data_IF_313061418355
#
_entry.id   IF_313061418355
#
_cell.length_a   1.000
_cell.length_b   1.000
_cell.length_c   1.000
_cell.angle_alpha   90.00
_cell.angle_beta   90.00
_cell.angle_gamma   90.00
#
_symmetry.space_group_name_H-M   'P 1'
#
loop_
_entity.id
_entity.type
_entity.pdbx_description
1 polymer ?
#
# COMPACT_ATOMS: atom_id res chain seq x y z
N UNK A 1 31.91 5.96 -14.07
CA UNK A 1 30.41 4.89 -13.62
C UNK A 1 30.35 4.90 -12.02
N UNK A 2 29.89 5.92 -11.89
CA UNK A 2 28.91 6.85 -10.50
C UNK A 2 28.05 5.65 -10.33
N UNK A 3 27.66 4.78 -9.51
CA UNK A 3 26.21 4.41 -9.27
C UNK A 3 25.71 5.32 -8.11
N UNK A 4 24.92 6.37 -8.52
CA UNK A 4 24.27 7.17 -7.98
C UNK A 4 22.72 6.41 -7.26
N UNK A 5 23.21 5.45 -6.37
CA UNK A 5 22.24 4.74 -5.19
C UNK A 5 21.73 5.90 -4.55
N UNK A 6 20.80 6.81 -4.89
CA UNK A 6 19.96 8.08 -3.97
C UNK A 6 19.31 7.80 -2.61
N UNK A 7 19.85 7.39 -1.58
CA UNK A 7 18.99 7.38 -0.36
C UNK A 7 18.11 8.56 -0.61
N UNK A 8 16.61 8.38 -0.28
CA UNK A 8 15.65 9.53 -0.57
C UNK A 8 14.57 9.41 0.70
N UNK A 9 14.72 9.79 1.86
CA UNK A 9 13.43 9.51 2.99
C UNK A 9 12.35 10.30 2.33
N UNK A 10 11.05 9.67 2.06
CA UNK A 10 10.17 9.58 1.82
C UNK A 10 9.23 10.70 3.10
N UNK A 11 8.43 12.16 2.80
CA UNK A 11 7.64 12.53 3.41
C UNK A 11 6.19 12.66 2.96
N UNK A 12 5.78 12.38 3.83
CA UNK A 12 3.96 12.43 3.20
C UNK A 12 3.06 13.54 2.87
N UNK A 13 2.60 13.89 1.55
CA UNK A 13 1.79 14.88 1.16
C UNK A 13 0.42 14.59 1.74
N UNK A 14 -0.42 15.65 2.08
CA UNK A 14 -1.89 15.00 2.01
C UNK A 14 -2.88 14.96 0.84
N UNK A 15 -3.74 13.73 0.90
CA UNK A 15 -5.20 14.17 0.49
C UNK A 15 -4.89 13.56 -1.02
N UNK A 16 -5.95 12.68 -1.85
CA UNK A 16 -6.83 12.38 -2.66
C UNK A 16 -7.42 11.11 -2.65
N UNK A 17 -8.59 11.03 -2.20
CA UNK A 17 -9.65 9.60 -2.87
C UNK A 17 -10.53 10.41 -3.40
N UNK A 18 -10.97 9.01 -4.22
CA UNK A 18 -12.09 8.98 -5.18
C UNK A 18 -12.52 7.55 -6.01
N UNK A 19 -13.41 7.16 -5.96
CA UNK A 19 -14.20 5.96 -6.03
C UNK A 19 -14.04 5.33 -7.07
N UNK A 20 -13.41 3.71 -7.41
CA UNK A 20 -13.27 3.24 -8.82
C UNK A 20 -14.25 1.42 -8.53
N UNK A 21 -15.18 1.22 -9.38
CA UNK A 21 -15.58 0.05 -9.37
C UNK A 21 -14.95 -1.01 -9.66
N UNK A 22 -14.67 -2.43 -8.90
CA UNK A 22 -14.61 -3.28 -9.75
C UNK A 22 -14.59 -4.82 -9.20
N UNK A 23 -15.63 -5.10 -9.84
CA UNK A 23 -15.89 -6.74 -9.67
C UNK A 23 -14.36 -7.84 -9.31
N UNK A 24 -15.41 -8.78 -8.73
CA UNK A 24 -14.45 -9.50 -7.68
C UNK A 24 -13.28 -9.35 -6.67
N UNK A 25 -13.64 -8.84 -5.51
CA UNK A 25 -12.62 -8.74 -4.19
C UNK A 25 -11.93 -9.46 -3.86
N UNK A 26 -10.38 -9.49 -4.14
CA UNK A 26 -9.35 -10.34 -2.54
C UNK A 26 -9.01 -9.05 -2.54
N UNK A 27 -8.93 -8.36 -1.39
CA UNK A 27 -8.91 -7.27 -0.56
C UNK A 27 -6.93 -7.14 -0.72
N UNK A 28 -6.44 -6.37 -1.53
CA UNK A 28 -5.43 -5.66 -2.04
C UNK A 28 -5.61 -4.41 -2.16
N UNK A 29 -5.60 -3.54 -1.05
CA UNK A 29 -5.76 -1.98 -2.07
C UNK A 29 -4.20 -1.49 -2.48
N UNK A 30 -3.20 -1.24 -1.95
CA UNK A 30 -1.97 -0.94 -2.11
C UNK A 30 -1.30 -0.70 -3.61
N UNK A 31 -1.27 -2.05 -4.04
CA UNK A 31 -0.40 -1.65 -5.24
C UNK A 31 -1.38 -1.45 -6.63
N UNK A 32 -3.04 -1.48 -6.46
CA UNK A 32 -3.75 -1.46 -7.47
C UNK A 32 -3.98 -0.01 -7.65
N UNK A 33 -3.65 0.88 -5.81
CA UNK A 33 -3.94 2.66 -5.79
C UNK A 33 -3.16 2.75 -6.45
N UNK A 34 -1.48 2.37 -6.38
CA UNK A 34 -0.54 3.34 -7.05
C UNK A 34 -1.22 3.24 -8.79
N UNK A 35 -1.60 2.20 -9.33
CA UNK A 35 -1.69 2.07 -10.86
C UNK A 35 -2.65 2.98 -11.20
N UNK A 36 -4.21 3.31 -10.15
CA UNK A 36 -5.40 4.23 -10.65
C UNK A 36 -4.52 6.03 -10.10
N UNK A 37 -3.69 6.18 -9.13
CA UNK A 37 -3.06 7.62 -9.13
C UNK A 37 -1.84 7.74 -9.93
N UNK A 38 -1.78 7.33 -10.28
CA UNK A 38 -0.86 7.30 -11.59
C UNK A 38 -1.48 8.03 -12.79
N UNK A 39 -2.07 7.00 -13.15
CA UNK A 39 -3.47 6.94 -14.51
C UNK A 39 -4.31 8.93 -14.26
N UNK A 40 -4.84 9.01 -13.57
CA UNK A 40 -4.81 10.04 -12.45
C UNK A 40 -4.06 11.24 -13.00
N UNK A 41 -3.13 11.03 -12.21
CA UNK A 41 -1.84 12.30 -12.16
C UNK A 41 -2.19 12.83 -13.72
N UNK A 42 -1.55 11.61 -14.52
CA UNK A 42 -1.21 11.44 -16.03
C UNK A 42 -2.25 12.43 -16.75
N UNK A 43 -3.73 11.86 -16.80
CA UNK A 43 -4.93 12.10 -17.25
C UNK A 43 -4.64 14.23 -16.77
N UNK A 44 -4.41 14.36 -15.49
CA UNK A 44 -4.21 16.12 -15.51
C UNK A 44 -2.99 16.72 -15.80
N UNK A 45 -2.15 16.20 -16.80
CA UNK A 45 -1.28 16.76 -17.63
C UNK A 45 0.06 16.53 -16.27
N UNK A 46 0.03 15.85 -15.48
CA UNK A 46 1.72 15.75 -14.60
C UNK A 46 2.56 14.88 -15.38
N UNK A 47 3.83 14.94 -15.47
CA UNK A 47 4.48 14.42 -16.13
C UNK A 47 5.27 13.22 -14.73
N UNK A 48 4.50 11.77 -15.14
CA UNK A 48 4.33 10.69 -13.97
C UNK A 48 5.50 9.55 -15.11
N UNK A 49 6.28 9.10 -14.23
CA UNK A 49 7.55 7.89 -14.48
C UNK A 49 6.71 6.65 -13.62
N UNK A 50 6.40 5.71 -14.11
CA UNK A 50 6.34 4.81 -12.95
C UNK A 50 7.80 4.04 -12.80
N UNK A 51 8.01 3.95 -11.78
CA UNK A 51 8.98 3.11 -11.32
C UNK A 51 9.14 1.67 -10.73
N UNK A 52 9.87 0.76 -9.93
CA UNK A 52 9.55 -0.25 -10.01
C UNK A 52 10.35 -0.31 -8.41
N UNK A 53 10.44 -1.22 -6.91
CA UNK A 53 10.78 -1.08 -5.76
C UNK A 53 10.12 -2.22 -5.46
N UNK A 54 11.30 -2.51 -4.47
CA UNK A 54 11.30 -4.00 -3.41
C UNK A 54 11.16 -3.42 -2.34
N UNK A 55 10.10 -4.04 -1.87
CA UNK A 55 9.74 -3.17 -0.20
C UNK A 55 10.48 -4.87 0.81
N UNK A 56 11.03 -3.89 2.17
CA UNK A 56 11.68 -4.28 2.62
C UNK A 56 10.81 -5.47 3.50
N UNK A 57 10.96 -6.20 4.23
CA UNK A 57 10.60 -7.45 5.32
C UNK A 57 10.69 -7.20 6.78
N UNK A 58 9.77 -6.29 7.05
CA UNK A 58 10.66 -6.01 8.68
C UNK A 58 11.21 -7.15 9.99
N UNK A 59 10.53 -8.66 9.36
CA UNK A 59 11.27 -9.25 10.62
C UNK A 59 12.42 -10.18 9.65
N UNK A 60 12.39 -10.04 8.72
CA UNK A 60 13.65 -11.17 7.60
C UNK A 60 14.78 -9.80 7.33
N UNK A 61 14.41 -8.81 7.08
CA UNK A 61 15.17 -7.85 6.63
C UNK A 61 15.79 -7.58 5.38
N UNK A 62 15.15 -8.34 4.25
CA UNK A 62 15.28 -9.01 2.97
C UNK A 62 14.55 -7.92 1.94
N UNK A 63 14.94 -7.63 1.05
CA UNK A 63 14.20 -7.05 -0.62
C UNK A 63 13.55 -8.39 -1.22
N UNK A 64 11.78 -7.70 -1.03
CA UNK A 64 11.42 -9.12 -2.10
C UNK A 64 11.63 -8.89 -3.44
N UNK A 65 11.42 -9.73 -4.41
CA UNK A 65 11.70 -10.11 -5.46
C UNK A 65 11.19 -8.34 -6.52
N UNK A 66 11.72 -8.20 -7.66
CA UNK A 66 11.92 -7.36 -8.56
C UNK A 66 10.68 -7.11 -9.06
N UNK A 67 10.17 -5.94 -8.84
CA UNK A 67 8.67 -5.58 -8.84
C UNK A 67 7.45 -5.94 -8.65
N UNK A 68 8.00 -6.20 -7.01
CA UNK A 68 6.76 -6.30 -5.98
C UNK A 68 6.33 -5.31 -5.80
N UNK A 69 6.84 -3.87 -5.77
CA UNK A 69 6.36 -2.74 -5.37
C UNK A 69 6.42 -1.55 -6.41
N UNK A 70 4.84 -1.06 -6.76
CA UNK A 70 4.60 -0.06 -7.64
C UNK A 70 4.94 1.29 -7.41
N UNK A 71 5.91 2.33 -7.49
CA UNK A 71 5.72 3.54 -7.06
C UNK A 71 5.37 4.15 -8.22
N UNK A 72 5.40 5.58 -7.74
CA UNK A 72 5.92 6.63 -9.22
C UNK A 72 6.89 7.68 -9.02
N UNK A 73 7.00 8.95 -9.85
CA UNK A 73 8.07 10.01 -9.51
C UNK A 73 7.05 10.80 -10.61
N UNK A 74 6.89 11.96 -10.43
CA UNK A 74 6.13 12.94 -9.85
C UNK A 74 7.32 14.32 -10.63
N UNK A 75 6.89 14.72 -11.66
CA UNK A 75 8.30 16.19 -11.83
C UNK A 75 6.98 16.96 -11.92
N UNK A 76 7.65 18.46 -10.67
CA UNK A 76 6.50 19.28 -10.88
C UNK A 76 7.74 20.36 -10.06
N UNK A 77 7.70 21.58 -11.32
CA UNK A 77 8.57 22.83 -10.42
C UNK A 77 10.16 22.23 -10.84
N UNK A 78 10.25 21.37 -11.56
CA UNK A 78 12.04 21.12 -11.97
C UNK A 78 12.17 20.22 -11.04
N UNK A 79 11.21 19.69 -10.08
CA UNK A 79 11.65 18.69 -9.02
C UNK A 79 11.43 17.48 -9.38
N UNK A 80 11.97 16.42 -8.46
CA UNK A 80 11.21 15.09 -9.23
C UNK A 80 11.03 14.66 -7.38
N UNK A 81 9.42 14.52 -7.46
CA UNK A 81 8.72 13.76 -6.09
C UNK A 81 8.92 12.66 -6.43
N UNK A 82 8.88 11.54 -4.93
CA UNK A 82 8.54 9.91 -5.27
C UNK A 82 7.61 9.95 -4.18
N UNK A 83 6.15 9.09 -4.80
CA UNK A 83 5.02 9.18 -4.48
C UNK A 83 4.74 7.95 -4.42
N UNK A 84 3.41 7.63 -3.11
CA UNK A 84 3.64 5.53 -3.26
C UNK A 84 2.03 6.47 -2.05
N UNK A 85 1.12 5.50 -2.98
CA UNK A 85 -0.45 5.55 -1.26
C UNK A 85 -0.18 4.32 -0.41
N UNK A 86 0.93 3.73 -0.43
CA UNK A 86 1.08 2.47 0.90
C UNK A 86 2.06 3.62 1.21
N UNK A 87 2.77 4.12 2.41
CA UNK A 87 3.63 4.54 3.30
C UNK A 87 3.45 3.34 4.89
N UNK A 88 4.08 2.34 4.57
CA UNK A 88 3.70 1.91 6.10
C UNK A 88 4.47 2.60 7.19
N UNK A 89 3.46 3.21 8.41
CA UNK A 89 4.28 4.43 9.16
C UNK A 89 4.65 3.48 10.25
N UNK A 90 6.15 3.74 9.87
CA UNK A 90 7.56 2.86 10.50
C UNK A 90 8.35 4.52 11.48
N UNK A 91 8.92 3.84 12.18
CA UNK A 91 10.45 4.93 12.45
C UNK A 91 11.12 5.69 11.50
N UNK A 92 11.55 6.89 11.40
CA UNK A 92 12.29 7.41 10.81
C UNK A 92 13.37 6.63 9.99
N UNK A 93 13.76 6.00 10.80
CA UNK A 93 14.87 5.32 10.41
C UNK A 93 15.27 3.78 10.28
N UNK A 94 14.34 3.33 9.21
CA UNK A 94 13.30 2.03 8.91
C UNK A 94 14.08 2.07 7.27
N UNK A 95 14.59 1.29 6.87
CA UNK A 95 14.67 1.10 5.47
C UNK A 95 13.32 0.33 4.96
N UNK A 96 12.88 0.55 4.24
CA UNK A 96 11.40 0.68 3.71
C UNK A 96 11.64 -0.07 2.50
N UNK A 97 12.36 0.61 1.07
CA UNK A 97 11.92 -0.05 0.06
C UNK A 97 13.42 0.32 -0.81
N UNK A 98 13.36 -0.55 -1.67
CA UNK A 98 14.63 -0.32 -2.77
C UNK A 98 14.09 -0.18 -4.28
N UNK A 99 14.55 0.81 -5.00
CA UNK A 99 14.16 1.03 -6.06
C UNK A 99 15.00 1.59 -7.33
N UNK A 100 14.79 1.44 -8.71
CA UNK A 100 15.62 1.81 -9.33
C UNK A 100 15.18 3.26 -10.43
N UNK A 101 15.67 3.80 -10.84
CA UNK A 101 15.19 5.08 -11.68
C UNK A 101 14.78 4.52 -13.15
N UNK A 102 14.75 3.12 -13.30
CA UNK A 102 14.44 2.69 -14.59
C UNK A 102 13.03 3.50 -15.51
N UNK A 103 12.37 4.11 -15.98
CA UNK A 103 11.33 4.06 -16.27
C UNK A 103 10.46 2.09 -16.50
N UNK A 104 8.75 2.19 -15.92
CA UNK A 104 8.34 0.66 -16.04
C UNK A 104 7.08 0.97 -16.81
N UNK A 105 6.51 0.31 -17.79
CA UNK A 105 5.29 0.29 -17.64
C UNK A 105 4.37 -0.43 -16.60
N UNK A 106 3.20 -0.13 -16.98
CA UNK A 106 2.12 -1.21 -15.55
C UNK A 106 1.76 -2.82 -16.02
N UNK A 107 2.21 -2.94 -17.38
CA UNK A 107 2.17 -4.64 -17.71
C UNK A 107 3.47 -5.20 -17.20
N UNK A 108 5.16 -4.62 -16.74
CA UNK A 108 6.00 -4.59 -16.18
C UNK A 108 5.40 -5.79 -14.69
N UNK A 109 4.44 -4.99 -14.13
CA UNK A 109 4.00 -5.72 -12.72
C UNK A 109 3.43 -7.09 -12.98
N UNK A 110 2.09 -6.92 -13.98
CA UNK A 110 1.34 -8.23 -14.34
C UNK A 110 1.97 -9.54 -13.45
N UNK A 111 2.94 -10.21 -13.85
CA UNK A 111 3.04 -11.46 -13.41
C UNK A 111 3.83 -11.47 -12.15
N UNK A 112 3.99 -10.25 -11.41
CA UNK A 112 3.99 -10.34 -10.06
C UNK A 112 2.75 -10.00 -9.30
N UNK A 113 1.93 -9.59 -9.96
CA UNK A 113 0.43 -9.23 -9.05
C UNK A 113 -0.24 -10.84 -9.39
N UNK A 114 0.19 -11.41 -10.78
CA UNK A 114 -1.20 -12.96 -10.85
C UNK A 114 0.19 -13.67 -9.73
N UNK A 115 1.24 -13.57 -9.25
CA UNK A 115 1.82 -14.34 -8.20
C UNK A 115 1.56 -14.37 -6.80
N UNK A 116 1.50 -12.94 -6.57
CA UNK A 116 0.55 -12.34 -5.02
C UNK A 116 -0.68 -12.65 -5.16
N UNK A 117 -1.28 -13.03 -6.09
CA UNK A 117 -2.71 -13.41 -5.92
C UNK A 117 -3.10 -14.98 -5.75
N UNK A 118 -2.08 -15.60 -5.93
CA UNK A 118 -1.80 -17.06 -6.33
C UNK A 118 -0.95 -17.83 -5.34
N UNK A 119 0.30 -17.36 -5.14
CA UNK A 119 1.70 -18.40 -4.94
C UNK A 119 1.39 -18.16 -3.12
N UNK A 120 1.20 -19.11 -2.76
CA UNK A 120 1.38 -19.76 -0.77
C UNK A 120 2.29 -18.70 -0.09
N UNK A 121 3.31 -18.37 -0.32
CA UNK A 121 4.84 -17.46 0.11
C UNK A 121 4.40 -15.80 -0.41
N UNK A 122 3.02 -15.36 -0.36
CA UNK A 122 2.66 -14.13 -0.56
C UNK A 122 1.86 -13.69 0.33
N UNK A 123 2.38 -12.74 1.24
CA UNK A 123 1.51 -12.21 2.25
C UNK A 123 0.08 -11.92 1.83
N UNK A 124 0.21 -11.22 0.41
CA UNK A 124 -1.24 -11.30 -0.20
C UNK A 124 -1.78 -12.14 -0.54
N UNK A 125 -1.47 -13.45 -0.73
CA UNK A 125 -2.81 -14.72 -0.65
C UNK A 125 -2.79 -15.18 1.01
N UNK A 126 -1.96 -14.88 1.83
CA UNK A 126 -1.96 -15.49 2.96
C UNK A 126 -2.91 -14.86 4.11
N UNK A 127 -2.98 -13.14 3.84
CA UNK A 127 -3.43 -12.26 4.62
C UNK A 127 -4.89 -11.85 3.90
N UNK A 128 -5.78 -11.63 5.00
CA UNK A 128 -7.06 -10.38 3.81
C UNK A 128 -6.48 -9.15 5.01
N UNK A 129 -6.28 -8.10 4.17
CA UNK A 129 -5.80 -6.39 4.55
C UNK A 129 -6.53 -5.48 4.14
N UNK A 130 -7.53 -4.66 4.83
CA UNK A 130 -7.66 -3.45 4.36
C UNK A 130 -7.18 -2.12 5.23
N UNK A 131 -6.94 -1.22 4.29
CA UNK A 131 -6.33 -0.19 5.26
C UNK A 131 -6.90 1.41 4.84
N UNK A 132 -7.15 2.24 5.52
CA UNK A 132 -7.57 3.38 5.20
C UNK A 132 -6.68 4.79 5.81
N UNK A 133 -6.25 5.73 5.39
CA UNK A 133 -5.74 6.39 5.77
C UNK A 133 -6.24 7.51 6.62
N UNK A 134 -5.87 7.68 7.67
CA UNK A 134 -6.97 8.58 8.68
C UNK A 134 -6.18 10.10 9.08
N UNK A 135 -6.85 11.34 8.88
CA UNK A 135 -5.79 12.50 8.88
C UNK A 135 -4.72 12.66 10.29
N UNK A 136 -5.19 11.83 11.59
CA UNK A 136 -4.44 11.39 12.55
C UNK A 136 -4.03 9.99 12.50
N UNK A 137 -3.94 9.61 11.30
CA UNK A 137 -3.09 8.38 11.70
C UNK A 137 -3.88 6.96 10.87
N UNK A 138 -4.06 5.81 10.76
CA UNK A 138 -4.71 4.81 9.61
C UNK A 138 -5.38 3.30 10.34
N UNK A 139 -6.60 3.05 9.64
CA UNK A 139 -7.41 2.55 10.40
C UNK A 139 -7.32 0.78 9.39
N UNK A 140 -6.57 0.01 10.18
CA UNK A 140 -6.38 -0.99 8.95
C UNK A 140 -6.85 -2.31 9.52
N UNK A 141 -7.82 -2.90 8.54
CA UNK A 141 -8.41 -4.65 8.96
C UNK A 141 -7.45 -5.75 8.81
N UNK A 142 -6.81 -6.25 9.61
CA UNK A 142 -5.93 -7.57 9.30
C UNK A 142 -6.96 -9.23 9.71
N UNK A 143 -7.24 -9.83 8.86
CA UNK A 143 -8.30 -11.10 8.98
C UNK A 143 -9.31 -10.61 9.93
N UNK A 144 -9.83 -10.61 10.45
CA UNK A 144 -10.68 -10.49 11.78
C UNK A 144 -10.47 -9.31 12.61
N UNK A 145 -9.74 -8.85 12.48
CA UNK A 145 -8.43 -8.00 13.74
C UNK A 145 -8.82 -6.57 13.04
N UNK A 146 -9.41 -5.49 13.67
CA UNK A 146 -9.39 -3.55 13.67
C UNK A 146 -7.57 -3.67 14.12
N UNK A 147 -6.88 -2.79 13.83
CA UNK A 147 -5.49 -2.13 14.33
C UNK A 147 -5.78 -0.35 13.88
N UNK A 148 -5.70 0.10 15.13
CA UNK A 148 -5.78 1.56 14.86
C UNK A 148 -4.11 2.08 14.99
N UNK A 149 -3.78 2.66 14.19
CA UNK A 149 -2.26 3.79 14.40
C UNK A 149 -3.13 5.00 14.01
N UNK A 150 -2.51 5.60 15.78
CA UNK A 150 -2.48 6.90 15.80
C UNK A 150 -0.99 7.58 15.44
N UNK A 151 -0.84 9.08 14.83
CA UNK A 151 0.11 10.11 14.92
C UNK A 151 0.19 10.62 15.29
N UNK A 152 0.55 11.44 16.69
CA UNK A 152 1.25 12.00 17.14
C UNK A 152 1.60 13.52 16.56
N UNK A 153 1.15 14.36 16.38
CA UNK A 153 1.77 15.63 15.31
C UNK A 153 2.55 16.39 16.12
N UNK A 154 2.55 16.75 17.21
CA UNK A 154 3.88 17.10 18.28
C UNK A 154 5.34 16.56 18.21
N UNK A 155 4.98 15.09 18.25
CA UNK A 155 6.34 14.23 18.86
C UNK A 155 6.72 13.73 17.65
N UNK A 156 5.45 13.48 16.47
CA UNK A 156 5.87 12.43 15.50
C UNK A 156 5.59 10.41 16.23
N UNK A 157 5.26 10.80 17.61
CA UNK A 157 5.47 9.20 18.17
C UNK A 157 4.03 8.41 17.61
N UNK A 158 3.79 7.27 17.22
CA UNK A 158 2.82 6.38 17.05
C UNK A 158 3.17 5.33 18.13
N UNK A 159 1.06 5.46 18.24
CA UNK A 159 0.48 4.72 18.77
C UNK A 159 -0.75 3.44 18.36
N UNK A 160 -0.13 2.35 17.87
CA UNK A 160 -0.62 0.91 17.66
C UNK A 160 -1.74 0.49 18.62
N UNK A 161 -2.70 0.69 18.32
CA UNK A 161 -4.01 -0.52 19.39
C UNK A 161 -4.46 -1.33 18.48
N UNK A 162 -4.72 -2.33 19.12
CA UNK A 162 -5.35 -3.57 18.58
C UNK A 162 -6.97 -4.01 19.27
N UNK A 163 -8.03 -4.22 18.66
CA UNK A 163 -9.19 -4.52 19.37
C UNK A 163 -9.29 -6.08 19.40
N UNK A 164 -10.16 -6.85 19.81
CA UNK A 164 -10.52 -8.18 19.89
C UNK A 164 -11.25 -8.12 18.49
N UNK A 165 -10.93 -9.45 18.00
CA UNK A 165 -11.35 -10.12 16.87
C UNK A 165 -12.98 -10.34 16.70
N UNK A 166 -13.52 -10.04 15.41
CA UNK A 166 -14.86 -9.75 14.86
C UNK A 166 -15.01 -11.04 14.27
N UNK A 167 -16.22 -11.16 14.28
CA UNK A 167 -17.51 -12.13 13.46
C UNK A 167 -16.97 -11.84 11.87
N UNK A 168 -17.69 -12.50 11.26
CA UNK A 168 -17.20 -12.33 9.58
C UNK A 168 -18.57 -11.49 9.47
N UNK A 169 -19.72 -11.35 10.27
CA UNK A 169 -20.62 -10.72 10.10
C UNK A 169 -20.48 -9.52 10.18
N UNK A 170 -19.87 -8.84 11.27
CA UNK A 170 -18.93 -7.35 11.67
C UNK A 170 -18.13 -6.79 11.12
N UNK A 171 -16.93 -7.95 10.75
CA UNK A 171 -16.19 -7.79 9.63
C UNK A 171 -16.51 -7.12 8.64
N UNK A 172 -17.93 -7.56 7.54
CA UNK A 172 -18.68 -6.85 6.44
C UNK A 172 -19.55 -5.87 6.98
N UNK A 173 -20.31 -5.71 8.06
CA UNK A 173 -20.42 -4.46 8.00
C UNK A 173 -19.12 -3.50 8.32
N UNK A 174 -18.10 -3.51 8.80
CA UNK A 174 -17.06 -2.41 9.33
C UNK A 174 -16.78 -2.41 7.94
N UNK A 175 -16.09 -3.02 6.75
CA UNK A 175 -16.06 -3.08 5.70
C UNK A 175 -17.29 -1.77 4.95
N UNK A 176 -18.31 -1.82 5.18
CA UNK A 176 -19.15 -1.15 4.64
C UNK A 176 -19.25 0.08 4.90
N UNK A 177 -19.45 0.51 6.47
CA UNK A 177 -19.22 1.78 7.12
C UNK A 177 -18.28 2.83 6.93
N UNK A 178 -16.73 1.96 7.13
CA UNK A 178 -15.27 2.11 7.45
C UNK A 178 -14.89 2.45 5.94
N UNK A 179 -15.20 1.49 5.11
CA UNK A 179 -14.60 1.88 3.81
C UNK A 179 -15.45 2.23 2.82
N UNK A 180 -16.40 1.75 2.66
CA UNK A 180 -17.73 1.89 1.75
C UNK A 180 -17.30 0.82 1.03
N UNK A 181 -17.00 -0.47 0.89
CA UNK A 181 -16.62 -1.88 0.42
C UNK A 181 -18.19 -2.29 0.56
N UNK A 182 -18.83 -2.85 -0.57
CA UNK A 182 -19.73 -3.75 -0.21
C UNK A 182 -19.11 -5.29 -1.14
N UNK A 183 -19.32 -5.86 -0.26
CA UNK A 183 -19.27 -7.82 -0.73
C UNK A 183 -20.86 -8.24 -0.95
N UNK A 184 -20.81 -8.36 -2.71
CA UNK A 184 -21.71 -9.54 -3.36
C UNK A 184 -21.52 -11.25 -3.03
N UNK A 185 -20.39 -11.31 -1.94
CA UNK A 185 -20.37 -12.77 -1.43
C UNK A 185 -19.76 -12.68 -0.28
N UNK A 186 -19.91 -13.44 0.97
CA UNK A 186 -19.77 -13.86 2.03
C UNK A 186 -17.90 -13.89 2.28
N UNK A 187 -17.04 -12.60 3.04
CA UNK A 187 -15.89 -12.97 3.11
C UNK A 187 -15.00 -13.82 4.12
N UNK A 188 -14.44 -14.79 3.73
CA UNK A 188 -13.71 -15.42 4.64
C UNK A 188 -12.22 -15.05 4.98
N UNK A 189 -12.48 -14.34 6.01
CA UNK A 189 -10.98 -13.77 6.03
C UNK A 189 -9.93 -14.58 5.84
N UNK A 190 -8.97 -14.39 5.67
CA UNK A 190 -7.15 -14.95 5.90
C UNK A 190 -6.21 -14.44 6.94
N UNK A 191 -5.35 -15.44 7.82
CA UNK A 191 -4.67 -15.12 8.75
C UNK A 191 -3.24 -15.97 8.89
N UNK A 192 -3.35 -16.59 7.86
CA UNK A 192 -1.88 -17.50 7.99
C UNK A 192 -1.36 -16.80 8.02
N UNK A 193 -0.37 -17.42 8.89
CA UNK A 193 1.12 -17.33 9.00
C UNK A 193 2.49 -17.77 8.23
N UNK A 194 3.12 -16.66 8.09
CA UNK A 194 4.25 -17.33 7.00
C UNK A 194 5.79 -16.99 7.85
#
# INVERSE_FOLDING_TARGET
MSSDIGDIAIRSPESLYNSVPFESLTIHIGERNNGLFSWLLSQRGFDVTILSAQARNRFTGAYGPPFDHFIMMVRLEGHRWLCGTDSPQEPRSTELYKFTLEPRERDDFRAMYDDHQSSAGSIFFCKSLCSLLLPTGRFTVRGRRPIITSLSSVDGQQATQTTADLSDEEITELLREKFGIVLHSPLTPKDFFI
#
